data_IF_121889391907
#
_entry.id   IF_121889391907
#
_cell.length_a   1.000
_cell.length_b   1.000
_cell.length_c   1.000
_cell.angle_alpha   90.00
_cell.angle_beta   90.00
_cell.angle_gamma   90.00
#
_symmetry.space_group_name_H-M   'P 1'
#
loop_
_entity.id
_entity.type
_entity.pdbx_description
1 polymer ?
#
# COMPACT_ATOMS: atom_id res chain seq x y z
N UNK A 1 -14.30 -8.13 -29.05
CA UNK A 1 -12.91 -7.58 -28.57
C UNK A 1 -12.37 -7.95 -27.67
N UNK A 2 -10.67 -8.08 -27.77
CA UNK A 2 -10.29 -8.81 -26.52
C UNK A 2 -10.39 -8.26 -25.42
N UNK A 3 -10.45 -8.45 -24.86
CA UNK A 3 -10.42 -7.34 -23.19
C UNK A 3 -9.41 -7.94 -21.78
N UNK A 4 -8.44 -7.42 -21.88
CA UNK A 4 -6.95 -7.81 -20.60
C UNK A 4 -7.86 -8.19 -19.61
N UNK A 5 -9.26 -7.61 -19.06
CA UNK A 5 -9.69 -8.26 -17.54
C UNK A 5 -10.37 -9.38 -17.72
N UNK A 6 -10.79 -10.29 -19.00
CA UNK A 6 -11.58 -11.58 -18.88
C UNK A 6 -11.40 -12.07 -17.91
N UNK A 7 -10.24 -12.48 -17.50
CA UNK A 7 -9.92 -13.86 -16.42
C UNK A 7 -10.24 -13.01 -15.22
N UNK A 8 -10.02 -12.17 -14.82
CA UNK A 8 -10.56 -11.16 -13.92
C UNK A 8 -12.42 -11.03 -13.38
N UNK A 9 -12.64 -10.83 -14.38
CA UNK A 9 -14.22 -10.85 -14.95
C UNK A 9 -14.82 -12.19 -14.98
N UNK A 10 -14.55 -13.35 -15.12
CA UNK A 10 -14.85 -14.59 -14.71
C UNK A 10 -14.78 -14.55 -13.21
N UNK A 11 -14.15 -14.85 -12.69
CA UNK A 11 -14.02 -14.61 -10.90
C UNK A 11 -15.21 -13.58 -10.82
N UNK A 12 -14.85 -12.42 -10.69
CA UNK A 12 -15.31 -10.87 -9.99
C UNK A 12 -17.23 -10.73 -10.35
N UNK A 13 -17.49 -11.08 -11.73
CA UNK A 13 -18.43 -11.04 -12.43
C UNK A 13 -18.28 -9.47 -13.20
N UNK A 14 -19.22 -9.07 -14.24
CA UNK A 14 -19.35 -7.69 -14.93
C UNK A 14 -19.73 -6.48 -13.51
N UNK A 15 -20.27 -6.74 -12.99
CA UNK A 15 -20.74 -5.87 -11.70
C UNK A 15 -19.66 -5.51 -11.19
N UNK A 16 -18.93 -6.79 -10.49
CA UNK A 16 -17.71 -6.20 -9.83
C UNK A 16 -16.50 -5.63 -10.97
N UNK A 17 -16.36 -6.01 -12.01
CA UNK A 17 -15.56 -5.33 -12.70
C UNK A 17 -15.94 -3.66 -13.19
N UNK A 18 -17.33 -3.40 -13.38
CA UNK A 18 -17.65 -2.04 -13.17
C UNK A 18 -17.33 -1.28 -11.96
N UNK A 19 -17.80 -1.47 -10.82
CA UNK A 19 -17.25 -0.97 -9.50
C UNK A 19 -15.67 -0.69 -9.67
N UNK A 20 -14.97 -1.57 -10.26
CA UNK A 20 -13.43 -1.44 -9.66
C UNK A 20 -13.11 -0.29 -10.95
N UNK A 21 -13.56 -0.11 -12.20
CA UNK A 21 -13.53 0.63 -13.22
C UNK A 21 -13.78 1.91 -12.59
N UNK A 22 -14.99 2.46 -12.24
CA UNK A 22 -15.21 3.26 -11.35
C UNK A 22 -14.61 3.70 -9.91
N UNK A 23 -14.06 3.09 -9.29
CA UNK A 23 -13.08 3.04 -7.85
C UNK A 23 -12.08 4.03 -7.87
N UNK A 24 -11.78 4.80 -7.31
CA UNK A 24 -10.60 5.60 -7.65
C UNK A 24 -9.57 5.00 -5.83
N UNK A 25 -8.61 4.52 -5.92
CA UNK A 25 -7.75 4.35 -4.78
C UNK A 25 -6.63 4.94 -4.78
N UNK A 26 -6.15 5.70 -3.81
CA UNK A 26 -4.99 5.96 -2.91
C UNK A 26 -3.39 5.25 -2.55
N UNK A 27 -2.79 4.88 -3.17
CA UNK A 27 -1.64 3.97 -2.04
C UNK A 27 -0.61 5.23 -2.01
N UNK A 28 -0.49 5.04 -0.60
CA UNK A 28 1.13 5.71 -0.02
C UNK A 28 2.25 5.45 0.62
N UNK A 29 3.06 5.63 -0.22
CA UNK A 29 4.04 5.03 0.26
C UNK A 29 4.39 4.09 -1.12
N UNK A 30 5.18 4.20 -1.75
CA UNK A 30 5.61 3.23 -2.92
C UNK A 30 6.82 2.36 -3.20
N UNK A 31 6.85 2.41 -1.82
CA UNK A 31 8.67 0.98 -1.76
C UNK A 31 8.27 -0.35 -2.11
N UNK A 32 8.69 -1.17 -0.91
CA UNK A 32 8.55 -3.10 -1.52
C UNK A 32 7.15 -3.16 -1.03
N UNK A 33 6.12 -2.75 -0.57
CA UNK A 33 4.88 -3.24 -0.38
C UNK A 33 4.37 -2.43 -1.56
N UNK A 34 3.95 -1.08 -1.31
CA UNK A 34 3.19 0.17 -2.04
C UNK A 34 3.09 -0.61 -3.68
N UNK A 35 4.70 -0.58 -4.46
CA UNK A 35 4.70 -0.74 -5.89
C UNK A 35 4.06 -2.25 -6.16
N UNK A 36 4.10 -3.31 -5.15
CA UNK A 36 2.87 -4.41 -5.92
C UNK A 36 1.84 -4.52 -5.49
N UNK A 37 1.36 -3.65 -4.39
CA UNK A 37 -0.22 -3.20 -3.96
C UNK A 37 -0.61 -2.56 -5.59
N UNK A 38 -0.11 -1.38 -6.19
CA UNK A 38 -0.10 -0.83 -7.22
C UNK A 38 -0.39 -1.51 -8.43
N UNK A 39 0.67 -2.53 -8.45
CA UNK A 39 0.37 -3.63 -9.52
C UNK A 39 -0.69 -4.47 -9.34
N UNK A 40 -1.03 -4.81 -8.49
CA UNK A 40 -2.24 -5.82 -8.19
C UNK A 40 -3.65 -4.87 -8.59
N UNK A 41 -3.70 -3.30 -7.86
CA UNK A 41 -4.56 -2.96 -8.58
C UNK A 41 -5.05 -2.80 -10.14
N UNK A 42 -4.05 -2.18 -10.52
CA UNK A 42 -3.76 -1.87 -11.89
C UNK A 42 -4.19 -3.19 -12.90
N UNK A 43 -3.47 -4.10 -12.83
CA UNK A 43 -3.78 -5.69 -13.10
C UNK A 43 -5.52 -5.87 -12.64
N UNK A 44 -6.05 -5.80 -12.13
CA UNK A 44 -7.02 -5.84 -11.42
C UNK A 44 -8.09 -5.59 -12.27
N UNK A 45 -7.85 -3.87 -12.96
CA UNK A 45 -9.03 -2.90 -13.38
C UNK A 45 -9.51 -2.19 -12.25
N UNK A 46 -8.90 -1.50 -11.56
CA UNK A 46 -8.70 -0.51 -10.82
C UNK A 46 -8.68 0.73 -12.30
N UNK A 47 -9.84 1.68 -11.85
CA UNK A 47 -10.17 2.75 -13.14
C UNK A 47 -9.05 3.96 -12.69
N UNK A 48 -8.65 4.25 -11.09
CA UNK A 48 -8.02 5.55 -10.93
C UNK A 48 -7.35 5.34 -9.78
N UNK A 49 -6.42 5.97 -9.85
CA UNK A 49 -5.30 5.59 -8.97
C UNK A 49 -4.38 6.95 -8.59
N UNK A 50 -4.05 7.06 -7.00
CA UNK A 50 -3.44 8.08 -6.74
C UNK A 50 -2.51 7.76 -5.95
N UNK A 51 -0.97 7.85 -6.52
CA UNK A 51 0.35 7.44 -6.42
C UNK A 51 1.06 8.56 -5.46
N UNK A 52 1.17 8.54 -4.28
CA UNK A 52 2.18 9.61 -3.59
C UNK A 52 3.45 8.58 -3.05
N UNK A 53 4.34 9.49 -3.30
CA UNK A 53 5.78 9.29 -2.54
C UNK A 53 6.80 9.96 -2.78
N UNK A 54 7.26 10.66 -1.68
CA UNK A 54 8.69 11.80 -2.32
C UNK A 54 10.09 11.15 -2.09
N UNK A 55 10.30 10.24 -2.61
CA UNK A 55 11.38 9.64 -2.98
C UNK A 55 11.80 9.20 -4.65
N UNK A 56 13.02 9.31 -4.37
CA UNK A 56 13.63 8.53 -6.23
C UNK A 56 13.94 7.44 -5.66
N UNK A 57 13.93 6.48 -7.35
CA UNK A 57 14.48 5.23 -6.84
C UNK A 57 16.27 5.49 -6.69
N UNK A 58 16.50 4.83 -6.45
CA UNK A 58 17.91 4.53 -5.49
C UNK A 58 18.23 2.73 -5.88
N UNK A 59 19.39 2.91 -6.54
CA UNK A 59 20.11 1.35 -6.39
C UNK A 59 19.74 0.49 -5.49
N UNK A 60 20.08 0.74 -4.00
CA UNK A 60 19.62 -0.32 -2.98
C UNK A 60 18.14 -0.88 -2.96
N UNK A 61 16.91 -0.14 -3.87
CA UNK A 61 15.36 -0.30 -4.32
C UNK A 61 15.48 -1.56 -4.83
N UNK A 62 16.58 -2.05 -5.96
CA UNK A 62 16.83 -2.64 -6.99
C UNK A 62 16.00 -4.50 -6.61
N UNK A 63 16.33 -4.71 -5.33
CA UNK A 63 16.12 -5.94 -4.72
C UNK A 63 14.70 -6.35 -4.43
N UNK A 64 13.96 -5.15 -3.89
CA UNK A 64 12.65 -5.49 -3.87
C UNK A 64 11.64 -4.81 -4.13
N UNK A 65 11.57 -2.96 -4.66
CA UNK A 65 10.82 -2.32 -5.60
C UNK A 65 10.59 -2.23 -6.72
N UNK A 66 9.29 -2.58 -7.04
CA UNK A 66 8.83 -3.09 -8.40
C UNK A 66 9.37 -1.56 -9.95
N UNK A 67 9.39 -0.43 -9.35
CA UNK A 67 9.68 0.20 -10.13
C UNK A 67 10.85 0.83 -10.38
N UNK A 68 11.91 -0.13 -9.53
CA UNK A 68 13.04 0.14 -9.56
C UNK A 68 14.36 -0.90 -10.18
N UNK A 69 14.45 -0.46 -11.80
CA UNK A 69 15.71 -0.48 -12.77
C UNK A 69 16.22 -0.07 -12.83
N UNK A 70 17.45 -0.26 -13.48
CA UNK A 70 18.50 0.62 -13.82
C UNK A 70 18.30 1.22 -15.10
N UNK A 71 17.37 1.35 -15.45
CA UNK A 71 16.62 2.49 -16.16
C UNK A 71 16.22 3.70 -15.51
N UNK A 72 15.35 3.43 -14.73
CA UNK A 72 14.66 3.99 -14.02
C UNK A 72 15.26 4.78 -12.63
N UNK A 73 16.64 4.87 -12.56
CA UNK A 73 17.51 4.97 -11.35
C UNK A 73 17.34 6.79 -11.15
N UNK A 74 17.25 7.56 -9.95
CA UNK A 74 17.07 8.79 -10.27
C UNK A 74 15.78 9.30 -10.57
N UNK A 75 14.75 8.49 -11.15
CA UNK A 75 13.33 9.02 -11.25
C UNK A 75 12.49 9.22 -9.97
N UNK A 76 11.71 9.94 -9.94
CA UNK A 76 10.52 9.73 -8.63
C UNK A 76 10.15 8.57 -9.00
N UNK A 77 9.61 7.74 -7.61
CA UNK A 77 9.26 6.60 -7.53
C UNK A 77 7.28 6.55 -8.22
N UNK A 78 6.75 8.02 -7.93
CA UNK A 78 5.00 7.91 -8.62
C UNK A 78 5.40 8.41 -9.73
N UNK A 79 6.44 8.81 -10.52
CA UNK A 79 6.25 9.07 -11.69
C UNK A 79 6.76 7.21 -12.51
N UNK A 80 7.80 6.91 -12.12
CA UNK A 80 8.14 5.45 -12.93
C UNK A 80 7.23 4.59 -12.52
N UNK A 81 6.32 4.46 -11.22
CA UNK A 81 4.97 3.79 -11.21
C UNK A 81 3.99 4.25 -12.45
N UNK A 82 3.59 5.46 -12.03
CA UNK A 82 2.86 5.62 -13.15
C UNK A 82 2.73 5.46 -14.51
N UNK A 83 4.09 5.12 -14.91
CA UNK A 83 4.40 4.83 -16.19
C UNK A 83 4.21 3.35 -16.46
N UNK A 84 4.50 2.81 -15.57
CA UNK A 84 4.30 1.04 -15.50
C UNK A 84 2.67 0.97 -15.56
N UNK A 85 2.29 1.81 -14.87
CA UNK A 85 0.66 1.51 -15.09
C UNK A 85 -0.27 1.60 -16.19
N UNK A 86 0.32 2.65 -17.01
CA UNK A 86 0.17 2.98 -18.73
C UNK A 86 -0.04 2.13 -19.15
N UNK A 87 1.58 1.28 -18.96
CA UNK A 87 1.65 0.57 -20.17
C UNK A 87 0.95 -0.99 -19.57
N UNK A 88 0.71 -1.00 -18.55
CA UNK A 88 -0.18 -2.27 -18.16
C UNK A 88 -1.63 -2.11 -18.27
N UNK A 89 -2.38 -0.63 -18.03
CA UNK A 89 -3.93 -0.26 -18.43
C UNK A 89 -3.72 1.23 -18.96
N UNK A 90 -3.93 1.42 -20.35
CA UNK A 90 -3.96 2.13 -20.88
C UNK A 90 -5.21 3.25 -20.84
N UNK A 91 -6.25 2.83 -19.94
CA UNK A 91 -7.45 3.70 -19.59
C UNK A 91 -7.09 4.07 -18.33
N UNK A 92 -6.47 3.58 -17.53
CA UNK A 92 -6.62 4.22 -16.14
C UNK A 92 -6.47 5.71 -15.98
N UNK A 93 -6.66 6.12 -14.83
CA UNK A 93 -6.37 7.37 -14.78
C UNK A 93 -5.64 7.47 -13.68
N UNK A 94 -4.45 8.24 -13.70
CA UNK A 94 -3.38 8.18 -12.68
C UNK A 94 -3.15 9.97 -12.01
N UNK A 95 -2.64 9.86 -11.03
CA UNK A 95 -2.41 11.23 -10.37
C UNK A 95 -1.06 10.83 -9.66
N UNK A 96 0.24 11.09 -10.22
CA UNK A 96 1.35 10.88 -9.16
C UNK A 96 1.59 12.05 -8.72
N UNK A 97 2.02 11.93 -7.68
CA UNK A 97 1.94 12.96 -6.70
C UNK A 97 3.60 12.92 -6.00
N UNK A 98 4.30 13.45 -6.46
CA UNK A 98 6.16 13.67 -5.47
C UNK A 98 5.33 14.78 -4.52
N UNK A 99 5.70 14.17 -3.32
CA UNK A 99 5.08 14.42 -1.82
C UNK A 99 5.43 13.17 -1.06
N UNK A 100 5.70 14.33 0.06
CA UNK A 100 5.69 13.62 1.60
C UNK A 100 4.33 13.91 2.50
N UNK A 101 3.62 12.74 2.97
CA UNK A 101 2.78 12.95 3.61
C UNK A 101 2.88 13.15 5.18
N UNK A 102 2.50 14.01 5.43
CA UNK A 102 2.90 14.95 7.20
C UNK A 102 1.46 15.52 7.48
N UNK A 103 1.18 15.56 8.64
CA UNK A 103 0.20 16.25 9.56
C UNK A 103 0.13 17.07 8.70
N UNK A 104 1.22 18.82 9.18
CA UNK A 104 1.11 19.46 8.61
C UNK A 104 0.32 20.15 7.24
N UNK A 105 0.72 19.15 5.92
CA UNK A 105 0.31 19.48 4.83
C UNK A 105 -0.97 18.54 4.30
N UNK A 106 -1.83 17.56 5.19
CA UNK A 106 -2.58 16.37 4.88
C UNK A 106 -3.33 16.82 3.51
N UNK A 107 -4.10 18.26 4.01
CA UNK A 107 -4.92 18.44 2.97
C UNK A 107 -4.96 18.52 1.74
N UNK A 108 -3.70 18.76 1.23
CA UNK A 108 -3.47 18.61 -0.55
C UNK A 108 -3.34 17.05 -1.08
N UNK A 109 -3.28 16.07 -0.05
CA UNK A 109 -3.17 14.73 -0.08
C UNK A 109 -4.89 14.33 -0.63
N UNK A 110 -5.83 14.88 0.16
CA UNK A 110 -7.54 14.55 0.01
C UNK A 110 -8.58 15.67 -0.61
N UNK A 111 -7.84 16.36 -1.53
CA UNK A 111 -8.50 17.07 -2.64
C UNK A 111 -9.24 16.55 -3.71
N UNK A 112 -9.07 15.08 -4.00
CA UNK A 112 -9.66 13.90 -4.45
C UNK A 112 -10.56 12.97 -3.10
N UNK A 113 -11.74 12.58 -3.74
CA UNK A 113 -12.54 11.40 -3.09
C UNK A 113 -11.93 10.05 -3.57
N UNK A 114 -11.25 9.59 -2.35
CA UNK A 114 -11.35 7.96 -2.52
C UNK A 114 -12.20 6.97 -2.22
N UNK A 115 -12.38 5.63 -2.66
CA UNK A 115 -13.30 4.76 -2.38
C UNK A 115 -12.22 3.51 -1.60
N UNK A 116 -10.79 4.00 -1.78
CA UNK A 116 -10.12 3.20 -0.25
C UNK A 116 -8.58 3.51 -0.41
N UNK A 117 -8.12 3.58 0.68
CA UNK A 117 -6.51 3.99 0.87
C UNK A 117 -5.59 2.55 1.43
N UNK A 118 -4.88 2.32 0.40
CA UNK A 118 -3.52 1.83 0.96
C UNK A 118 -2.51 2.69 1.41
N UNK A 119 -2.14 2.04 3.00
CA UNK A 119 -1.31 2.77 3.45
C UNK A 119 -0.05 1.75 3.77
N UNK A 120 0.97 2.10 2.96
CA UNK A 120 2.65 1.42 2.47
C UNK A 120 3.49 2.31 3.21
N UNK A 121 3.46 3.49 3.76
CA UNK A 121 4.26 4.10 4.67
C UNK A 121 5.48 3.61 5.48
N UNK A 122 6.37 3.81 5.50
CA UNK A 122 6.96 3.30 6.38
C UNK A 122 7.64 4.29 8.18
N UNK A 123 6.99 5.50 8.24
CA UNK A 123 7.16 6.34 9.04
C UNK A 123 5.91 5.99 10.00
N UNK A 124 6.17 5.77 11.70
CA UNK A 124 5.13 5.93 12.38
C UNK A 124 4.25 7.06 12.75
N UNK A 125 4.55 8.26 12.83
CA UNK A 125 3.99 9.27 12.72
C UNK A 125 2.66 9.44 11.88
N UNK A 126 3.60 9.37 10.48
CA UNK A 126 2.41 9.61 8.98
C UNK A 126 1.56 8.73 8.89
N UNK A 127 1.85 7.23 9.46
CA UNK A 127 0.82 5.93 9.48
C UNK A 127 -0.33 6.49 10.26
N UNK A 128 0.12 6.71 11.77
CA UNK A 128 -1.14 7.19 12.71
C UNK A 128 -2.00 8.21 12.68
N UNK A 129 -1.56 9.57 11.57
CA UNK A 129 -2.20 10.57 10.94
C UNK A 129 -3.14 10.21 9.81
N UNK A 130 -2.22 9.43 9.30
CA UNK A 130 -3.50 8.97 8.16
C UNK A 130 -4.41 7.76 8.48
N UNK A 131 -4.18 7.20 9.59
CA UNK A 131 -5.19 6.21 9.66
C UNK A 131 -6.48 6.66 10.33
N UNK A 132 -5.73 8.01 11.13
CA UNK A 132 -6.99 8.71 11.89
C UNK A 132 -7.90 9.61 10.84
N UNK A 133 -7.14 10.09 9.70
CA UNK A 133 -7.76 10.72 8.96
C UNK A 133 -8.76 10.40 7.90
N UNK A 134 -8.14 9.06 7.56
CA UNK A 134 -8.84 8.31 6.31
C UNK A 134 -9.94 7.61 7.42
N UNK A 135 -10.05 7.59 8.87
CA UNK A 135 -11.09 6.75 9.79
C UNK A 135 -11.93 7.87 9.94
N UNK A 136 -11.60 9.32 10.29
CA UNK A 136 -12.48 10.32 10.46
C UNK A 136 -13.58 11.01 9.19
N UNK A 137 -12.86 10.58 8.34
CA UNK A 137 -13.45 10.95 6.71
C UNK A 137 -14.39 9.90 6.02
N UNK A 138 -14.01 8.34 7.15
CA UNK A 138 -15.52 7.60 6.85
C UNK A 138 -14.64 6.88 5.58
N UNK A 139 -13.40 7.13 5.22
CA UNK A 139 -12.29 6.38 3.87
C UNK A 139 -12.03 4.68 4.68
N UNK A 140 -12.71 3.55 4.04
CA UNK A 140 -11.71 2.76 4.40
C UNK A 140 -10.15 2.48 4.28
N UNK A 141 -9.32 2.43 4.95
CA UNK A 141 -8.04 2.38 5.03
C UNK A 141 -7.72 0.66 5.12
N UNK A 142 -6.65 0.40 4.66
CA UNK A 142 -5.62 -1.17 4.95
C UNK A 142 -4.04 -0.19 5.04
N UNK A 143 -3.57 -0.54 6.62
CA UNK A 143 -1.92 -0.66 6.71
C UNK A 143 -1.59 -1.15 7.09
N UNK A 144 -0.18 -1.85 6.09
CA UNK A 144 0.68 -1.90 5.99
C UNK A 144 1.82 -1.71 7.45
N UNK A 145 1.95 -2.82 7.99
CA UNK A 145 2.76 -3.05 8.91
C UNK A 145 3.99 -4.09 9.03
N UNK A 146 5.17 -3.89 9.62
CA UNK A 146 6.63 -4.00 9.58
C UNK A 146 6.38 -5.57 8.90
N UNK A 147 7.19 -5.51 7.39
CA UNK A 147 7.87 -6.72 6.47
C UNK A 147 8.75 -6.31 6.25
N UNK A 148 10.21 -5.71 6.78
CA UNK A 148 11.40 -5.87 6.97
C UNK A 148 11.66 -6.83 8.05
N UNK A 149 13.18 -6.99 7.97
CA UNK A 149 13.77 -8.26 8.76
C UNK A 149 12.78 -9.41 8.70
N UNK A 150 12.20 -10.02 7.65
CA UNK A 150 11.02 -11.21 7.55
C UNK A 150 11.32 -11.91 6.32
N UNK A 151 11.10 -13.12 6.56
CA UNK A 151 12.19 -14.24 5.72
C UNK A 151 10.86 -14.85 5.03
N UNK A 152 9.52 -14.98 5.99
CA UNK A 152 8.94 -16.35 5.58
C UNK A 152 7.10 -15.32 5.16
N UNK A 153 7.03 -15.43 4.03
CA UNK A 153 5.90 -14.54 3.52
C UNK A 153 4.17 -15.28 3.84
N UNK A 154 4.69 -16.62 4.19
CA UNK A 154 3.43 -17.22 4.36
C UNK A 154 2.84 -17.07 5.80
N UNK A 155 3.61 -16.32 6.47
CA UNK A 155 3.01 -15.57 7.73
C UNK A 155 2.44 -14.41 7.69
N UNK A 156 2.52 -14.03 7.26
CA UNK A 156 1.33 -12.50 6.40
C UNK A 156 0.47 -12.55 6.45
N UNK A 157 -0.63 -11.45 7.15
CA UNK A 157 -1.91 -11.82 7.54
C UNK A 157 -2.44 -10.55 7.60
N UNK A 158 -3.92 -9.91 6.95
CA UNK A 158 -4.80 -9.13 6.69
C UNK A 158 -5.47 -9.25 8.26
N UNK A 159 -5.72 -8.21 9.36
CA UNK A 159 -6.25 -8.44 10.56
C UNK A 159 -6.96 -7.51 11.23
N UNK A 160 -7.65 -7.52 12.21
CA UNK A 160 -7.99 -6.13 12.67
C UNK A 160 -6.63 -5.57 13.96
N UNK A 161 -6.07 -4.68 14.00
CA UNK A 161 -4.83 -4.21 14.87
C UNK A 161 -4.97 -4.43 16.32
N UNK A 162 -6.20 -4.69 17.02
CA UNK A 162 -6.42 -6.03 18.22
C UNK A 162 -5.77 -7.18 18.15
N UNK A 163 -6.19 -7.54 17.17
CA UNK A 163 -5.54 -9.03 17.21
C UNK A 163 -4.44 -9.37 16.13
N UNK A 164 -3.18 -8.25 16.59
CA UNK A 164 -2.21 -8.62 16.11
C UNK A 164 -1.18 -8.77 17.62
N UNK A 165 0.11 -9.59 17.35
CA UNK A 165 1.04 -9.88 18.24
C UNK A 165 2.31 -10.04 17.42
N UNK A 166 2.86 -10.48 18.13
CA UNK A 166 4.67 -10.62 17.78
C UNK A 166 5.38 -9.62 17.02
N UNK A 167 4.91 -8.52 16.24
CA UNK A 167 5.45 -7.74 15.39
C UNK A 167 5.86 -6.67 16.05
N UNK A 168 6.82 -6.04 16.48
CA UNK A 168 7.59 -4.64 17.42
C UNK A 168 6.90 -3.57 16.77
N UNK A 169 6.37 -3.31 15.64
CA UNK A 169 5.71 -2.51 15.07
C UNK A 169 3.99 -2.10 15.47
N UNK A 170 3.44 -3.80 15.05
CA UNK A 170 2.21 -3.54 15.40
C UNK A 170 2.05 -3.28 16.48
N UNK A 171 2.88 -3.34 17.33
CA UNK A 171 2.45 -3.14 19.36
C UNK A 171 2.55 -1.91 19.37
N UNK A 172 3.49 -1.01 19.00
CA UNK A 172 3.82 0.45 19.08
C UNK A 172 2.04 0.98 18.52
N UNK A 173 1.89 0.50 16.92
CA UNK A 173 0.86 1.24 16.30
C UNK A 173 -0.32 1.15 16.77
N UNK A 174 -0.52 -0.26 17.65
CA UNK A 174 -1.29 -0.61 18.39
C UNK A 174 -1.91 0.05 19.88
N UNK A 175 -1.19 0.27 20.79
CA UNK A 175 -0.54 1.63 21.74
C UNK A 175 -0.88 3.09 21.13
N UNK A 176 -0.25 3.35 20.33
CA UNK A 176 -1.04 5.11 20.00
C UNK A 176 -2.07 5.42 19.47
N UNK A 177 -2.44 4.34 18.51
CA UNK A 177 -4.01 4.23 17.81
C UNK A 177 -4.99 4.24 19.37
N UNK A 178 -4.26 3.40 20.21
CA UNK A 178 -5.67 3.42 21.56
C UNK A 178 -5.47 4.59 22.31
N UNK A 179 -4.52 5.23 21.92
CA UNK A 179 -4.06 6.79 22.95
C UNK A 179 -5.23 7.64 22.34
N UNK A 180 -5.38 7.64 20.50
CA UNK A 180 -6.03 8.22 19.98
C UNK A 180 -7.42 7.70 20.20
N UNK A 181 -7.71 6.89 20.80
CA UNK A 181 -9.47 6.46 20.80
C UNK A 181 -10.11 5.53 19.60
N UNK A 182 -9.01 5.35 18.44
CA UNK A 182 -8.65 4.21 17.43
C UNK A 182 -8.18 3.14 18.31
N UNK A 183 -9.35 2.15 18.50
CA UNK A 183 -9.03 0.30 18.67
C UNK A 183 -9.21 -0.54 17.49
N UNK A 184 -9.72 -0.06 16.80
CA UNK A 184 -9.95 -0.84 15.30
C UNK A 184 -9.78 -0.33 14.20
N UNK A 185 -8.57 -1.31 13.00
CA UNK A 185 -8.31 -0.83 12.13
C UNK A 185 -7.86 -1.66 11.49
N UNK A 186 -7.86 -1.85 10.04
CA UNK A 186 -7.16 -3.11 9.26
C UNK A 186 -5.95 -2.94 8.93
N UNK A 187 -5.26 -3.96 9.27
CA UNK A 187 -3.70 -4.30 9.17
C UNK A 187 -3.30 -5.20 8.02
N UNK A 188 -1.82 -5.37 7.16
CA UNK A 188 -1.65 -6.19 7.28
C UNK A 188 -0.43 -6.00 7.60
N UNK A 189 0.26 -7.73 8.73
CA UNK A 189 1.27 -7.73 9.61
C UNK A 189 1.81 -8.86 9.25
N UNK A 190 2.94 -9.24 10.05
CA UNK A 190 3.47 -10.94 10.30
C UNK A 190 3.69 -11.07 11.25
N UNK A 191 3.48 -12.03 12.20
CA UNK A 191 3.80 -12.30 13.61
C UNK A 191 5.25 -12.82 13.74
N UNK A 192 5.90 -13.09 12.91
CA UNK A 192 7.08 -13.22 12.44
C UNK A 192 8.09 -12.53 13.13
N UNK A 193 9.23 -13.31 14.02
CA UNK A 193 10.04 -12.70 14.63
C UNK A 193 10.83 -11.77 13.94
N UNK A 194 11.30 -10.60 14.04
CA UNK A 194 12.51 -10.09 12.85
C UNK A 194 13.88 -10.84 12.97
N UNK A 195 14.21 -11.19 11.75
CA UNK A 195 15.66 -11.75 11.73
C UNK A 195 16.54 -11.14 11.99
N UNK A 196 17.95 -11.71 13.07
CA UNK A 196 18.70 -11.00 12.77
C UNK A 196 19.50 -10.12 11.90
N UNK A 197 20.11 -9.12 12.42
CA UNK A 197 20.21 -9.14 10.58
C UNK A 197 21.81 -7.66 11.29
N UNK A 198 22.87 -7.92 10.09
CA UNK A 198 23.77 -6.79 10.30
C UNK A 198 23.67 -5.80 9.62
N UNK A 199 24.09 -4.57 10.69
CA UNK A 199 23.69 -3.16 9.71
C UNK A 199 25.19 -2.70 8.54
N UNK A 200 24.69 -2.74 7.84
CA UNK A 200 25.75 -2.45 6.57
C UNK A 200 26.09 -1.08 6.06
N UNK A 201 25.01 -0.10 6.83
CA UNK A 201 24.96 1.11 7.03
C UNK A 201 24.08 1.74 8.04
N UNK A 202 24.70 3.47 8.07
CA UNK A 202 24.31 4.40 8.82
C UNK A 202 23.07 4.11 8.91
N UNK A 203 21.94 4.31 9.65
CA UNK A 203 20.59 4.57 10.21
C UNK A 203 20.37 5.93 9.48
N UNK A 204 19.36 6.76 8.91
CA UNK A 204 18.69 8.14 8.85
C UNK A 204 18.30 8.49 10.06
N UNK A 205 18.80 9.80 10.20
CA UNK A 205 18.43 10.60 11.38
C UNK A 205 17.00 10.24 12.04
N UNK A 206 16.62 10.15 13.69
CA UNK A 206 15.50 9.48 14.09
C UNK A 206 15.33 7.93 14.22
N UNK A 207 15.75 7.54 13.24
CA UNK A 207 15.45 6.44 13.07
C UNK A 207 16.90 5.09 13.73
N UNK A 208 16.26 3.99 14.54
CA UNK A 208 17.60 3.02 15.46
C UNK A 208 18.09 1.98 14.13
N UNK A 209 17.88 1.46 13.64
CA UNK A 209 18.54 0.84 12.30
C UNK A 209 17.61 1.23 11.21
N UNK A 210 18.69 0.34 10.05
CA UNK A 210 18.14 0.50 8.74
C UNK A 210 17.33 -1.38 8.73
N UNK A 211 16.16 -1.41 8.40
CA UNK A 211 15.53 -2.44 8.31
C UNK A 211 16.70 -3.16 6.94
N UNK A 212 16.42 -5.06 6.99
CA UNK A 212 16.97 -5.50 5.89
C UNK A 212 15.91 -6.24 5.04
N UNK A 213 15.47 -5.93 4.33
CA UNK A 213 14.82 -6.22 3.47
C UNK A 213 14.83 -7.38 2.05
N UNK A 214 13.61 -8.32 1.83
CA UNK A 214 14.21 -9.34 0.52
C UNK A 214 12.85 -8.90 0.02
N UNK A 215 12.64 -9.32 -1.49
CA UNK A 215 11.63 -8.92 -2.46
C UNK A 215 10.22 -9.82 -1.91
N UNK A 216 10.31 -10.78 -1.68
CA UNK A 216 9.39 -12.06 -1.55
C UNK A 216 8.36 -11.27 -0.56
N UNK A 217 8.56 -11.39 0.58
CA UNK A 217 7.86 -10.71 2.29
C UNK A 217 7.38 -9.61 1.43
N UNK A 218 7.74 -7.95 1.22
CA UNK A 218 7.85 -7.09 0.72
C UNK A 218 6.20 -7.33 -0.13
N UNK A 219 6.31 -7.82 -1.03
CA UNK A 219 5.77 -8.30 -2.83
C UNK A 219 4.60 -8.51 -2.78
N UNK A 220 4.47 -10.11 -1.92
CA UNK A 220 3.37 -10.52 -1.38
C UNK A 220 2.77 -9.84 -0.38
N UNK A 221 3.14 -9.32 0.66
CA UNK A 221 2.59 -7.86 1.05
C UNK A 221 1.47 -7.43 0.41
N UNK A 222 2.20 -6.40 -0.61
CA UNK A 222 1.62 -5.61 -1.19
C UNK A 222 0.38 -6.36 -2.41
N UNK A 223 0.66 -7.68 -2.86
CA UNK A 223 -0.46 -7.83 -3.98
C UNK A 223 -1.53 -8.41 -2.83
N UNK A 224 -1.12 -9.35 -1.67
CA UNK A 224 -2.22 -8.77 -0.80
C UNK A 224 -3.25 -8.25 -0.29
N UNK A 225 -2.61 -6.78 -0.06
CA UNK A 225 -3.44 -5.53 0.61
C UNK A 225 -3.91 -5.05 -0.99
N UNK A 226 -3.47 -5.19 -2.14
CA UNK A 226 -4.03 -4.75 -3.52
C UNK A 226 -5.45 -5.53 -3.88
N UNK A 227 -5.10 -6.82 -3.35
CA UNK A 227 -6.08 -7.78 -3.71
C UNK A 227 -7.63 -8.03 -2.68
N UNK A 228 -7.09 -7.22 -1.60
CA UNK A 228 -7.93 -7.53 -0.22
C UNK A 228 -9.23 -6.29 -0.88
N UNK A 229 -8.11 -5.38 -1.41
CA UNK A 229 -8.78 -3.67 -1.43
C UNK A 229 -10.15 -3.83 -2.80
N UNK A 230 -9.39 -4.77 -4.02
CA UNK A 230 -10.24 -5.50 -5.08
C UNK A 230 -11.16 -6.18 -4.59
N UNK A 231 -11.16 -7.00 -3.49
CA UNK A 231 -12.40 -7.94 -3.08
C UNK A 231 -13.64 -6.72 -2.54
N UNK A 232 -12.67 -5.90 -1.85
CA UNK A 232 -13.81 -5.04 -0.62
C UNK A 232 -14.80 -4.03 -1.94
N UNK A 233 -13.91 -3.84 -2.87
CA UNK A 233 -14.79 -2.68 -3.36
C UNK A 233 -15.32 -3.45 -5.16
N UNK A 234 -15.49 -4.56 -5.32
CA UNK A 234 -16.55 -5.45 -5.67
C UNK A 234 -17.17 -6.04 -5.34
N UNK A 235 -17.26 -6.26 -3.46
CA UNK A 235 -18.43 -6.87 -2.88
C UNK A 235 -19.39 -5.54 -2.63
N UNK A 236 -18.89 -3.92 -2.16
CA UNK A 236 -19.78 -3.30 -2.04
C UNK A 236 -20.46 -2.74 -3.01
N UNK A 237 -20.17 -3.00 -3.92
CA UNK A 237 -21.59 -3.19 -5.40
C UNK A 237 -22.13 -4.12 -5.38
N UNK A 238 -22.39 -5.21 -4.84
CA UNK A 238 -23.08 -6.27 -4.85
C UNK A 238 -23.85 -6.46 -3.86
N UNK A 239 -23.55 -5.33 -2.72
CA UNK A 239 -24.38 -4.83 -1.51
C UNK A 239 -25.46 -3.33 -1.63
N UNK A 240 -25.09 -2.84 -2.79
CA UNK A 240 -25.30 -1.45 -3.05
C UNK A 240 -26.76 -1.62 -3.75
N UNK A 241 -26.28 -2.94 -4.75
CA UNK A 241 -26.89 -2.98 -5.84
C UNK A 241 -28.50 -3.81 -5.66
N UNK A 242 -29.16 -4.54 -4.38
CA UNK A 242 -29.97 -4.65 -3.13
C UNK A 242 -30.64 -4.31 -2.89
#
# INVERSE_FOLDING_TARGET
MENQFLRTEMVLGADGMDALRRSHVAVFGLGGVGSYAVEALVRSGVGELTLIDDDTVALTNLNRQLEALHSTLGQSKAEAIAARCRDINPAVVLHPIVGRYEAAGRERFFDAKYDYILDCIDLVSCKLDLIETALTRGIPILSALGTGNKLDPSQLQITDISKTYGCPLARVMRKELKARGILHTRVLFSPELPAATEQKEAPPPGRRSVPASLTWVPGCGGLMMGGEAVLDLARRAKEEAK
#
